data_IF_083791667275
#
_entry.id   IF_083791667275
#
_cell.length_a   1.000
_cell.length_b   1.000
_cell.length_c   1.000
_cell.angle_alpha   90.00
_cell.angle_beta   90.00
_cell.angle_gamma   90.00
#
_symmetry.space_group_name_H-M   'P 1'
#
loop_
_entity.id
_entity.type
_entity.pdbx_description
1 polymer ?
#
# COMPACT_ATOMS: atom_id res chain seq x y z
N UNK A 1 0.53 18.92 20.70
CA UNK A 1 0.48 20.45 20.41
C UNK A 1 -0.91 20.56 19.46
N UNK A 2 -2.04 21.33 19.98
CA UNK A 2 -3.34 21.46 19.18
C UNK A 2 -2.78 21.57 17.32
N UNK A 3 -1.68 21.90 16.80
CA UNK A 3 -1.58 22.11 15.47
C UNK A 3 -1.14 21.05 15.05
N UNK A 4 -0.02 20.12 15.51
CA UNK A 4 0.27 18.66 15.50
C UNK A 4 -0.69 17.59 15.02
N UNK A 5 -2.12 17.91 16.18
CA UNK A 5 -3.36 17.43 16.36
C UNK A 5 -3.85 17.42 14.88
N UNK A 6 -4.21 18.44 14.93
CA UNK A 6 -5.08 19.03 12.94
C UNK A 6 -4.28 18.71 12.20
N UNK A 7 -2.68 18.65 12.15
CA UNK A 7 -2.19 18.34 11.24
C UNK A 7 -2.05 16.91 11.15
N UNK A 8 -2.15 16.28 12.06
CA UNK A 8 -2.15 14.50 11.77
C UNK A 8 -3.44 14.28 11.40
N UNK A 9 -4.58 15.15 11.95
CA UNK A 9 -6.07 14.68 11.33
C UNK A 9 -6.20 14.58 10.04
N UNK A 10 -5.49 16.07 9.21
CA UNK A 10 -5.57 16.46 7.65
C UNK A 10 -4.65 15.30 6.96
N UNK A 11 -3.80 14.66 7.65
CA UNK A 11 -2.62 13.89 6.77
C UNK A 11 -3.04 12.59 6.95
N UNK A 12 -3.68 11.87 8.04
CA UNK A 12 -3.91 10.68 8.04
C UNK A 12 -5.48 10.18 7.61
N UNK A 13 -5.26 9.18 7.39
CA UNK A 13 -6.78 7.87 7.35
C UNK A 13 -6.80 7.70 8.80
N UNK A 14 -8.37 8.16 9.07
CA UNK A 14 -8.74 7.48 10.42
C UNK A 14 -8.58 6.31 11.12
N UNK A 15 -8.75 5.49 10.23
CA UNK A 15 -9.17 4.22 10.52
C UNK A 15 -7.81 3.16 10.47
N UNK A 16 -6.83 3.70 9.81
CA UNK A 16 -5.63 2.97 9.69
C UNK A 16 -4.44 4.12 9.94
N UNK A 17 -4.48 5.04 9.93
CA UNK A 17 -3.05 5.49 10.52
C UNK A 17 -2.25 6.02 9.28
N UNK A 18 -2.20 5.18 8.54
CA UNK A 18 -1.77 5.72 7.28
C UNK A 18 -2.06 7.09 7.06
N UNK A 19 -1.11 7.75 5.52
CA UNK A 19 -1.52 8.74 4.80
C UNK A 19 -2.68 8.48 4.59
N UNK A 20 -4.32 9.46 4.42
CA UNK A 20 -4.96 9.74 3.44
C UNK A 20 -4.52 9.65 2.21
N UNK A 21 -5.26 9.36 0.94
CA UNK A 21 -5.39 9.66 -0.25
C UNK A 21 -4.43 11.49 -0.81
N UNK A 22 -5.11 11.98 -0.28
CA UNK A 22 -5.07 13.61 -0.52
C UNK A 22 -3.56 13.69 -0.06
N UNK A 23 -3.21 13.40 0.63
CA UNK A 23 -1.69 13.43 2.03
C UNK A 23 -0.51 12.64 0.81
N UNK A 24 -1.21 11.62 0.87
CA UNK A 24 -0.28 10.68 0.11
C UNK A 24 -0.05 11.09 -1.78
N UNK A 25 -1.12 11.45 -1.95
CA UNK A 25 -1.01 11.88 -3.54
C UNK A 25 0.34 13.46 -3.68
N UNK A 26 -0.14 14.28 -3.05
CA UNK A 26 1.03 15.08 -2.62
C UNK A 26 2.52 14.65 -2.15
N UNK A 27 2.75 13.87 -1.42
CA UNK A 27 3.79 13.18 -0.95
C UNK A 27 4.47 12.34 -2.50
N UNK A 28 3.53 11.71 -3.27
CA UNK A 28 4.75 10.68 -4.30
C UNK A 28 4.79 12.17 -5.25
N UNK A 29 3.58 13.22 -5.62
CA UNK A 29 4.18 14.24 -6.58
C UNK A 29 5.24 14.83 -5.85
N UNK A 30 6.00 15.36 -4.79
CA UNK A 30 7.09 16.01 -3.98
C UNK A 30 7.97 14.84 -4.71
N UNK A 31 8.10 13.33 -4.76
CA UNK A 31 8.78 12.33 -5.04
C UNK A 31 9.63 12.76 -6.16
N UNK A 32 8.18 12.26 -6.56
CA UNK A 32 8.26 12.78 -8.65
C UNK A 32 8.79 13.46 -9.09
N UNK A 33 8.80 14.48 -8.74
CA UNK A 33 9.40 15.89 -9.19
C UNK A 33 11.29 15.85 -8.66
N UNK A 34 11.01 15.36 -7.48
CA UNK A 34 12.80 15.17 -6.85
C UNK A 34 13.62 14.38 -7.70
N UNK A 35 13.02 13.07 -7.89
CA UNK A 35 13.24 11.95 -9.14
C UNK A 35 13.68 12.52 -10.28
N UNK A 36 13.18 13.58 -10.86
CA UNK A 36 13.42 14.13 -12.28
C UNK A 36 14.38 15.19 -11.98
N UNK A 37 14.57 15.98 -11.18
CA UNK A 37 15.43 17.26 -11.12
C UNK A 37 16.88 16.89 -10.29
N UNK A 38 16.97 15.21 -9.82
CA UNK A 38 18.10 15.39 -8.26
C UNK A 38 18.52 14.12 -8.75
N UNK A 39 17.83 12.87 -9.79
CA UNK A 39 18.37 11.80 -10.15
C UNK A 39 18.03 10.70 -9.49
N UNK A 40 17.31 11.10 -8.53
CA UNK A 40 16.70 9.98 -7.40
C UNK A 40 15.79 9.23 -7.72
N UNK A 41 15.77 7.83 -7.62
CA UNK A 41 15.03 6.60 -7.91
C UNK A 41 13.85 6.39 -7.33
N UNK A 42 12.87 5.80 -7.67
CA UNK A 42 11.61 5.25 -6.77
C UNK A 42 10.87 4.55 -7.87
N UNK A 43 10.08 3.38 -7.01
CA UNK A 43 9.42 2.75 -7.43
C UNK A 43 7.74 2.82 -6.44
N UNK A 44 6.94 2.45 -7.40
CA UNK A 44 5.69 2.82 -6.40
C UNK A 44 4.81 1.12 -6.71
N UNK A 45 4.04 0.87 -5.61
CA UNK A 45 2.96 -0.56 -5.47
C UNK A 45 1.88 0.13 -5.13
N UNK A 46 0.42 -0.56 -6.30
CA UNK A 46 -0.44 -0.82 -5.89
C UNK A 46 -0.82 -1.86 -5.26
N UNK A 47 -1.55 -2.01 -4.21
CA UNK A 47 -1.70 -3.46 -3.68
C UNK A 47 -3.34 -3.18 -3.31
N UNK A 48 -3.85 -4.31 -2.75
CA UNK A 48 -5.43 -4.81 -3.04
C UNK A 48 -4.98 -5.56 -2.01
N UNK A 49 -5.98 -5.62 -0.48
CA UNK A 49 -5.93 -7.11 -0.22
C UNK A 49 -7.34 -7.96 -0.77
N UNK A 50 -6.61 -9.53 -0.90
CA UNK A 50 -7.09 -9.98 -1.70
C UNK A 50 -8.83 -10.89 -0.49
N UNK A 51 -9.71 -10.69 -1.63
CA UNK A 51 -10.86 -11.24 -1.73
C UNK A 51 -11.37 -10.30 0.19
N UNK A 52 -11.32 -9.32 0.38
CA UNK A 52 -11.84 -8.39 1.58
C UNK A 52 -12.98 -8.23 1.63
N UNK A 53 -14.03 -8.00 0.74
CA UNK A 53 -15.26 -8.34 0.54
C UNK A 53 -16.02 -9.86 1.09
N UNK A 54 -15.22 -10.45 1.08
CA UNK A 54 -15.34 -11.90 1.69
C UNK A 54 -15.38 -11.70 3.03
N UNK A 55 -14.13 -11.20 3.52
CA UNK A 55 -14.02 -10.87 4.68
C UNK A 55 -15.40 -10.40 5.78
N UNK A 56 -15.95 -9.44 4.93
CA UNK A 56 -16.73 -8.05 5.13
C UNK A 56 -18.22 -9.34 5.25
N UNK A 57 -18.29 -9.64 4.67
CA UNK A 57 -19.74 -10.80 4.17
C UNK A 57 -19.71 -12.16 5.19
N UNK A 58 -18.44 -12.40 5.50
CA UNK A 58 -18.22 -14.03 6.38
C UNK A 58 -18.04 -12.96 7.91
N UNK A 59 -17.69 -12.45 8.17
CA UNK A 59 -17.22 -12.18 9.58
C UNK A 59 -18.11 -10.67 10.02
N UNK A 60 -18.27 -9.70 9.03
CA UNK A 60 -19.23 -8.31 9.13
C UNK A 60 -17.88 -7.14 9.40
N UNK A 61 -18.31 -6.19 9.08
CA UNK A 61 -17.24 -4.82 8.75
C UNK A 61 -16.56 -4.74 9.67
N UNK A 62 -16.74 -4.81 10.91
CA UNK A 62 -15.63 -5.04 12.14
C UNK A 62 -14.62 -5.77 12.03
N UNK A 63 -14.39 -6.97 11.89
CA UNK A 63 -13.45 -7.81 11.37
C UNK A 63 -12.78 -7.01 10.17
N UNK A 64 -14.02 -6.69 9.57
CA UNK A 64 -12.96 -6.02 8.51
C UNK A 64 -11.81 -4.97 8.36
N UNK A 65 -12.48 -4.26 9.28
CA UNK A 65 -11.64 -2.95 10.09
C UNK A 65 -10.59 -3.55 10.91
N UNK A 66 -10.81 -4.67 11.52
CA UNK A 66 -10.00 -5.02 12.48
C UNK A 66 -8.07 -5.69 11.53
N UNK A 67 -9.04 -6.06 10.46
CA UNK A 67 -7.83 -6.40 9.04
C UNK A 67 -7.45 -5.25 8.73
N UNK A 68 -8.35 -4.61 8.29
CA UNK A 68 -7.52 -3.44 7.54
C UNK A 68 -6.52 -2.51 8.48
N UNK A 69 -6.46 -2.36 10.02
CA UNK A 69 -5.79 -1.92 10.76
C UNK A 69 -4.57 -2.70 10.96
N UNK A 70 -4.42 -3.95 11.37
CA UNK A 70 -3.33 -5.00 11.39
C UNK A 70 -2.35 -4.95 10.07
N UNK A 71 -3.27 -4.89 9.02
CA UNK A 71 -2.16 -4.79 7.91
C UNK A 71 -2.05 -3.62 7.49
N UNK A 72 -2.50 -2.73 7.76
CA UNK A 72 -2.10 -1.11 8.04
C UNK A 72 -0.53 -0.93 8.92
N UNK A 73 -0.60 -1.24 9.95
CA UNK A 73 0.30 -1.25 11.02
C UNK A 73 1.75 -1.61 10.65
N UNK A 74 1.34 -2.99 9.32
CA UNK A 74 2.26 -4.43 9.20
C UNK A 74 2.74 -3.01 7.93
N UNK A 75 1.94 -2.43 6.82
CA UNK A 75 2.24 -2.11 5.80
C UNK A 75 3.32 -0.73 6.17
N UNK A 76 2.99 0.21 7.32
CA UNK A 76 3.43 1.34 8.25
C UNK A 76 4.91 1.08 8.16
N UNK A 77 5.00 0.30 9.42
CA UNK A 77 6.22 -0.39 9.89
C UNK A 77 7.54 -1.21 8.87
N UNK A 78 6.96 -1.49 7.49
CA UNK A 78 7.37 -1.82 6.70
C UNK A 78 8.03 -1.20 6.09
N UNK A 79 7.53 0.10 5.84
CA UNK A 79 7.66 1.24 4.72
C UNK A 79 8.72 2.32 5.72
N UNK A 80 8.48 2.08 7.03
CA UNK A 80 9.26 2.83 7.66
C UNK A 80 10.93 3.23 7.35
N UNK A 81 11.46 4.31 6.83
CA UNK A 81 12.90 4.53 6.23
C UNK A 81 12.87 3.65 5.27
N UNK A 82 12.02 3.50 4.53
CA UNK A 82 11.86 2.63 2.64
C UNK A 82 11.36 3.87 2.00
N UNK A 83 10.33 4.33 2.03
CA UNK A 83 9.45 5.21 1.61
C UNK A 83 8.68 5.83 2.69
N UNK A 84 7.14 5.67 1.98
CA UNK A 84 6.04 6.01 2.60
C UNK A 84 4.77 4.46 2.36
N UNK A 85 3.75 4.64 2.78
CA UNK A 85 2.49 3.96 2.85
C UNK A 85 1.29 5.14 2.60
N UNK A 86 -0.06 4.67 2.03
CA UNK A 86 -0.75 5.51 1.69
C UNK A 86 -2.11 4.92 1.79
N UNK A 87 -3.21 4.87 2.34
CA UNK A 87 -4.43 4.37 2.00
C UNK A 87 -5.20 5.03 0.70
N UNK A 88 -4.61 3.98 -0.49
CA UNK A 88 -6.12 4.73 -1.72
C UNK A 88 -6.87 4.59 -2.16
N UNK A 89 -7.71 3.63 -1.55
CA UNK A 89 -9.16 3.26 -1.86
C UNK A 89 -9.38 2.52 -0.55
N UNK A 90 -10.87 1.89 -0.10
CA UNK A 90 -11.17 1.17 0.57
C UNK A 90 -10.25 0.02 1.36
N UNK A 91 -10.06 -0.68 0.34
CA UNK A 91 -8.71 -1.65 0.51
C UNK A 91 -7.53 -2.20 0.01
N UNK A 92 -7.38 -0.72 -0.82
CA UNK A 92 -6.62 -0.05 -1.78
C UNK A 92 -5.32 0.44 -0.93
N UNK A 93 -4.44 0.26 -1.08
CA UNK A 93 -3.03 0.76 -0.68
C UNK A 93 -1.94 1.73 -1.59
N UNK A 94 -1.11 2.27 -1.54
CA UNK A 94 -0.17 2.85 -2.24
C UNK A 94 1.18 2.87 -1.35
N UNK A 95 2.13 2.21 -1.55
CA UNK A 95 3.57 2.19 -1.22
C UNK A 95 4.19 2.92 -2.18
N UNK A 96 5.04 3.60 -1.74
CA UNK A 96 6.52 4.18 -2.30
C UNK A 96 7.70 4.21 -1.62
N UNK A 97 8.65 3.47 -2.11
CA UNK A 97 9.79 3.25 -2.03
C UNK A 97 10.66 4.49 -3.18
N UNK A 98 11.54 5.04 -2.08
CA UNK A 98 12.79 5.75 -2.22
C UNK A 98 14.03 5.14 -2.35
N UNK A 99 14.53 5.57 -3.37
CA UNK A 99 16.05 5.58 -3.84
C UNK A 99 16.17 3.72 -4.13
N UNK A 100 15.30 3.13 -4.74
CA UNK A 100 15.57 1.93 -4.85
C UNK A 100 15.38 1.61 -6.53
N UNK A 101 15.91 0.46 -6.94
CA UNK A 101 15.63 -0.18 -8.32
C UNK A 101 14.23 -0.62 -8.05
N UNK A 102 14.17 -1.62 -9.65
CA UNK A 102 12.96 -2.56 -9.28
C UNK A 102 13.12 -3.73 -8.51
N UNK A 103 14.28 -4.24 -8.72
CA UNK A 103 14.26 -5.31 -8.32
C UNK A 103 14.26 -5.08 -6.81
N UNK A 104 14.86 -4.26 -6.11
CA UNK A 104 15.04 -4.02 -4.76
C UNK A 104 13.64 -4.25 -4.31
N UNK A 105 12.72 -2.78 -5.00
CA UNK A 105 11.22 -3.02 -4.49
C UNK A 105 10.80 -4.05 -4.41
N UNK A 106 10.92 -5.11 -5.59
CA UNK A 106 10.42 -6.25 -5.79
C UNK A 106 10.67 -7.24 -4.65
N UNK A 107 11.67 -7.23 -4.09
CA UNK A 107 12.20 -8.10 -2.88
C UNK A 107 11.73 -7.62 -1.70
N UNK A 108 11.33 -6.51 -1.38
CA UNK A 108 11.00 -5.93 -0.05
C UNK A 108 9.19 -6.03 -0.33
N UNK A 109 8.62 -5.66 -1.69
CA UNK A 109 7.31 -6.25 -1.64
C UNK A 109 7.19 -8.01 -0.99
N UNK A 110 7.84 -8.38 -1.65
CA UNK A 110 7.40 -10.29 -1.54
C UNK A 110 7.94 -10.36 0.19
N UNK A 111 9.24 -9.91 0.93
CA UNK A 111 9.51 -9.57 2.49
C UNK A 111 7.86 -9.59 2.71
N UNK A 112 7.15 -8.04 2.32
CA UNK A 112 5.93 -7.71 2.99
C UNK A 112 5.02 -8.81 2.75
N UNK A 113 4.59 -9.36 1.69
CA UNK A 113 3.47 -10.41 1.57
C UNK A 113 4.39 -11.28 2.50
N UNK A 114 4.93 -11.87 2.87
CA UNK A 114 5.44 -13.18 3.69
C UNK A 114 5.03 -12.48 4.98
N UNK A 115 5.19 -11.90 5.51
CA UNK A 115 4.62 -10.79 6.78
C UNK A 115 3.02 -11.10 6.71
N UNK A 116 2.85 -10.60 5.80
CA UNK A 116 1.02 -10.37 5.74
C UNK A 116 0.28 -11.47 5.44
N UNK A 117 1.40 -12.47 5.42
CA UNK A 117 0.73 -13.85 5.06
C UNK A 117 0.74 -14.69 6.31
N UNK A 118 1.52 -14.30 7.41
CA UNK A 118 1.85 -14.71 8.76
C UNK A 118 0.68 -14.07 9.85
N UNK A 119 0.10 -12.95 9.03
CA UNK A 119 -0.43 -12.22 10.46
C UNK A 119 -1.67 -12.23 10.60
N UNK A 120 -2.01 -12.56 11.70
CA UNK A 120 -3.29 -13.48 12.01
C UNK A 120 -4.25 -12.53 13.23
N UNK A 121 -5.00 -12.56 12.14
CA UNK A 121 -6.43 -11.16 12.92
C UNK A 121 -7.17 -12.28 13.44
N UNK A 122 -7.19 -12.08 15.00
CA UNK A 122 -8.04 -12.37 15.90
C UNK A 122 -9.22 -11.70 16.05
N UNK A 123 -10.56 -12.00 15.48
CA UNK A 123 -11.84 -11.36 15.81
C UNK A 123 -12.62 -12.38 16.51
N UNK A 124 -13.06 -12.10 17.47
CA UNK A 124 -14.38 -12.92 18.09
C UNK A 124 -14.18 -14.74 17.96
N UNK A 125 -12.61 -15.14 18.35
CA UNK A 125 -12.69 -15.97 18.03
C UNK A 125 -12.53 -17.06 16.94
N UNK A 126 -12.55 -16.21 15.64
CA UNK A 126 -12.12 -16.46 14.66
C UNK A 126 -10.86 -16.09 14.02
N UNK A 127 -9.97 -16.84 13.47
CA UNK A 127 -8.25 -16.57 13.16
C UNK A 127 -8.74 -16.10 11.51
N UNK A 128 -8.64 -14.53 11.14
CA UNK A 128 -8.96 -14.51 9.86
C UNK A 128 -6.89 -14.12 9.16
N UNK A 129 -7.28 -14.45 8.16
CA UNK A 129 -5.26 -14.36 7.41
C UNK A 129 -6.46 -14.23 5.75
N UNK A 130 -5.29 -12.70 5.65
CA UNK A 130 -5.30 -12.27 4.08
C UNK A 130 -4.41 -12.68 3.28
N UNK A 131 -4.18 -12.29 1.89
CA UNK A 131 -3.30 -12.48 1.40
C UNK A 131 -3.61 -10.59 0.63
N UNK A 132 -2.56 -10.17 -0.32
CA UNK A 132 -2.54 -9.18 -1.02
C UNK A 132 -2.01 -9.56 -2.53
N UNK A 133 -2.51 -8.54 -3.33
CA UNK A 133 -1.54 -8.38 -4.88
C UNK A 133 -1.21 -7.35 -5.36
N UNK A 134 -0.10 -6.80 -5.64
CA UNK A 134 0.49 -5.72 -5.95
C UNK A 134 0.59 -5.40 -7.23
N UNK A 135 0.49 -4.89 -7.58
CA UNK A 135 1.06 -4.08 -8.89
C UNK A 135 2.14 -3.05 -8.88
N UNK A 136 3.40 -3.24 -9.33
CA UNK A 136 4.66 -2.63 -8.79
C UNK A 136 5.15 -2.19 -10.39
N UNK A 137 5.80 -0.71 -10.37
CA UNK A 137 6.28 -0.08 -11.26
C UNK A 137 7.69 0.77 -10.62
N UNK A 138 8.54 0.89 -11.57
CA UNK A 138 10.03 1.52 -11.24
C UNK A 138 9.85 2.78 -12.20
N UNK A 139 10.32 4.13 -11.45
CA UNK A 139 10.21 5.19 -12.43
C UNK A 139 10.78 5.43 -13.70
N UNK A 140 10.20 5.93 -14.15
CA UNK A 140 10.61 6.15 -16.01
C UNK A 140 9.92 7.49 -16.13
N UNK A 141 10.74 7.42 -17.96
CA UNK A 141 10.79 9.21 -18.75
C UNK A 141 8.73 9.38 -18.95
N UNK A 142 8.00 8.32 -18.68
CA UNK A 142 6.80 8.88 -18.33
C UNK A 142 6.14 9.58 -17.54
N UNK A 143 5.25 10.35 -17.68
CA UNK A 143 4.64 11.15 -16.84
C UNK A 143 3.79 10.25 -15.45
N UNK A 144 3.22 10.97 -14.00
CA UNK A 144 3.30 10.14 -13.43
C UNK A 144 1.45 9.66 -13.30
N UNK A 145 1.07 10.34 -14.05
CA UNK A 145 -0.62 9.36 -14.47
C UNK A 145 -0.19 8.31 -14.89
N UNK A 146 0.54 8.28 -15.99
CA UNK A 146 1.28 6.79 -16.94
C UNK A 146 1.68 5.69 -16.33
N UNK A 147 1.89 5.92 -14.72
CA UNK A 147 3.13 5.41 -14.32
C UNK A 147 2.26 5.03 -13.63
N UNK A 148 1.16 5.68 -12.61
CA UNK A 148 0.49 5.30 -11.73
C UNK A 148 -0.73 3.73 -12.52
N UNK A 149 -1.83 4.44 -13.44
CA UNK A 149 -2.03 3.88 -14.64
C UNK A 149 -1.20 2.20 -14.96
N UNK A 150 -0.02 2.25 -15.07
CA UNK A 150 0.58 1.12 -15.38
C UNK A 150 0.21 0.02 -13.80
N UNK A 151 0.56 0.66 -12.85
CA UNK A 151 0.89 -0.05 -12.07
C UNK A 151 -0.83 -0.55 -11.44
N UNK A 152 -1.73 0.31 -11.73
CA UNK A 152 -3.08 -0.42 -11.65
C UNK A 152 -3.49 -1.49 -12.89
N UNK A 153 -2.74 -1.71 -13.90
CA UNK A 153 -3.03 -2.46 -14.74
C UNK A 153 -2.27 -3.96 -14.71
N UNK A 154 -1.26 -3.55 -14.04
CA UNK A 154 -0.23 -4.52 -13.13
C UNK A 154 -1.51 -5.20 -11.99
N UNK A 155 -1.42 -4.71 -11.31
CA UNK A 155 -2.63 -5.16 -10.03
C UNK A 155 -3.98 -6.03 -10.54
N UNK A 156 -4.51 -5.75 -12.04
CA UNK A 156 -5.81 -5.93 -12.45
C UNK A 156 -5.39 -7.57 -13.15
N UNK A 157 -3.65 -7.38 -13.50
CA UNK A 157 -3.18 -8.86 -14.06
C UNK A 157 -2.82 -9.58 -13.00
N UNK A 158 -2.24 -9.36 -11.86
CA UNK A 158 -1.94 -10.17 -10.30
C UNK A 158 -3.44 -10.77 -10.24
N UNK A 159 -4.32 -9.71 -10.17
CA UNK A 159 -6.25 -10.30 -9.48
C UNK A 159 -6.63 -11.23 -10.59
N UNK A 160 -6.71 -11.32 -11.90
CA UNK A 160 -7.34 -12.10 -12.43
C UNK A 160 -6.16 -13.79 -12.71
N UNK A 161 -4.98 -13.14 -12.60
CA UNK A 161 -3.89 -14.61 -12.36
C UNK A 161 -3.80 -15.33 -11.16
N UNK A 162 -4.63 -15.15 -10.42
CA UNK A 162 -4.61 -16.01 -9.34
C UNK A 162 -4.48 -15.43 -7.81
N UNK A 163 -4.21 -13.87 -8.04
CA UNK A 163 -4.20 -13.12 -6.60
C UNK A 163 -2.94 -13.79 -6.25
N UNK A 164 -2.40 -13.22 -4.94
CA UNK A 164 -1.15 -13.32 -4.03
C UNK A 164 0.08 -12.88 -4.66
N UNK A 165 0.45 -11.96 -5.36
CA UNK A 165 1.48 -12.03 -6.26
C UNK A 165 2.06 -10.74 -6.57
N UNK A 166 3.08 -10.12 -6.63
CA UNK A 166 3.66 -9.25 -7.17
C UNK A 166 3.74 -9.38 -8.50
N UNK A 167 3.32 -8.14 -9.64
CA UNK A 167 3.19 -7.95 -11.21
C UNK A 167 3.87 -6.80 -10.92
N UNK A 168 5.03 -7.07 -12.09
CA UNK A 168 6.22 -6.01 -12.60
C UNK A 168 6.34 -5.91 -13.88
#
# INVERSE_FOLDING_TARGET
SMQRSLRTMIEQDALTELYNRRSGDKKLRQIFEEARTSRHSFALAIGDIDFFKKVNDTYGHECGDAVLKNVSALLKQHMWRRGFAARWGGEEFLLVFENVDLTEARKQLELLMDKIHELDTLYEGQHVKVTMTFGLVCESDKDLHTILKEADEKLYIGKTNGRNQVVS
#
